data_IF_157059712545
#
_entry.id   IF_157059712545
#
_cell.length_a   1.000
_cell.length_b   1.000
_cell.length_c   1.000
_cell.angle_alpha   90.00
_cell.angle_beta   90.00
_cell.angle_gamma   90.00
#
_symmetry.space_group_name_H-M   'P 1'
#
loop_
_entity.id
_entity.type
_entity.pdbx_description
1 polymer ?
#
# COMPACT_ATOMS: atom_id res chain seq x y z
N UNK A 1 10.02 -27.50 -65.82
CA UNK A 1 9.63 -26.50 -65.61
C UNK A 1 9.31 -26.08 -64.14
N UNK A 2 10.77 -26.12 -63.13
CA UNK A 2 10.35 -26.42 -61.75
C UNK A 2 9.38 -25.51 -61.26
N UNK A 3 8.45 -25.37 -60.49
CA UNK A 3 7.40 -24.57 -59.78
C UNK A 3 7.70 -24.42 -58.52
N UNK A 4 8.34 -25.81 -57.99
CA UNK A 4 8.49 -26.17 -56.66
C UNK A 4 8.98 -25.51 -55.77
N UNK A 5 10.49 -24.81 -56.29
CA UNK A 5 11.56 -23.59 -55.51
C UNK A 5 10.73 -22.50 -55.40
N UNK A 6 10.08 -21.99 -56.15
CA UNK A 6 9.06 -20.85 -56.06
C UNK A 6 8.37 -20.77 -54.90
N UNK A 7 7.61 -21.63 -54.84
CA UNK A 7 6.70 -21.77 -54.18
C UNK A 7 6.63 -22.02 -52.36
N UNK A 8 7.90 -23.04 -52.45
CA UNK A 8 8.92 -23.14 -50.93
C UNK A 8 9.45 -21.83 -50.92
N UNK A 9 10.16 -21.02 -51.36
CA UNK A 9 10.44 -19.55 -51.23
C UNK A 9 9.70 -18.52 -50.25
N UNK A 10 8.70 -18.71 -51.11
CA UNK A 10 7.35 -18.22 -50.64
C UNK A 10 6.72 -18.07 -49.43
N UNK A 11 6.32 -19.07 -49.49
CA UNK A 11 5.69 -19.94 -48.21
C UNK A 11 6.59 -19.50 -47.37
N UNK A 12 8.04 -19.76 -47.41
CA UNK A 12 8.96 -19.78 -46.37
C UNK A 12 9.33 -18.57 -45.31
N UNK A 13 8.75 -17.70 -46.84
CA UNK A 13 8.86 -15.97 -46.42
C UNK A 13 7.62 -15.52 -45.51
N UNK A 14 6.50 -15.71 -46.34
CA UNK A 14 5.54 -15.06 -45.27
C UNK A 14 5.41 -16.11 -44.00
N UNK A 15 5.58 -17.11 -43.59
CA UNK A 15 5.50 -18.01 -42.30
C UNK A 15 6.70 -17.15 -41.44
N UNK A 16 7.83 -17.04 -42.38
CA UNK A 16 8.63 -16.24 -41.32
C UNK A 16 8.80 -14.53 -41.22
N UNK A 17 8.01 -13.71 -41.54
CA UNK A 17 7.34 -12.48 -41.58
C UNK A 17 6.49 -12.63 -40.77
N UNK A 18 5.52 -13.55 -40.70
CA UNK A 18 4.13 -14.19 -39.50
C UNK A 18 4.66 -14.00 -38.39
N UNK A 19 5.59 -14.88 -38.15
CA UNK A 19 6.17 -15.17 -37.25
C UNK A 19 7.03 -13.91 -36.23
N UNK A 20 7.88 -13.47 -37.06
CA UNK A 20 8.32 -12.04 -36.83
C UNK A 20 7.66 -10.69 -36.22
N UNK A 21 6.27 -10.74 -36.86
CA UNK A 21 5.11 -10.04 -36.35
C UNK A 21 4.61 -9.82 -35.33
N UNK A 22 4.26 -11.48 -35.17
CA UNK A 22 3.59 -11.85 -33.99
C UNK A 22 4.40 -12.19 -32.66
N UNK A 23 5.67 -12.14 -32.84
CA UNK A 23 6.30 -11.94 -32.03
C UNK A 23 6.83 -10.98 -30.90
N UNK A 24 6.82 -9.76 -32.01
CA UNK A 24 7.06 -8.64 -31.86
C UNK A 24 5.85 -7.80 -31.12
N UNK A 25 4.45 -7.77 -31.40
CA UNK A 25 3.41 -7.82 -31.00
C UNK A 25 3.60 -8.34 -29.82
N UNK A 26 3.69 -9.21 -29.21
CA UNK A 26 3.79 -10.48 -28.02
C UNK A 26 4.65 -9.24 -27.06
N UNK A 27 5.88 -9.34 -27.91
CA UNK A 27 6.87 -8.89 -26.46
C UNK A 27 6.24 -7.37 -26.49
N UNK A 28 5.67 -6.73 -27.68
CA UNK A 28 5.16 -5.00 -27.02
C UNK A 28 3.97 -5.27 -25.94
N UNK A 29 3.60 -6.04 -26.27
CA UNK A 29 2.51 -6.28 -24.69
C UNK A 29 2.97 -6.72 -23.55
N UNK A 30 3.89 -7.32 -23.83
CA UNK A 30 4.45 -8.03 -22.38
C UNK A 30 5.00 -6.71 -21.81
N UNK A 31 5.70 -5.76 -22.59
CA UNK A 31 6.19 -4.74 -22.06
C UNK A 31 5.55 -3.81 -21.57
N UNK A 32 4.37 -3.27 -22.19
CA UNK A 32 3.40 -2.26 -21.31
C UNK A 32 3.00 -3.12 -20.37
N UNK A 33 2.76 -4.64 -20.06
CA UNK A 33 1.67 -4.70 -18.81
C UNK A 33 2.93 -4.76 -18.08
N UNK A 34 3.98 -4.76 -17.89
CA UNK A 34 5.41 -4.98 -17.05
C UNK A 34 5.20 -3.57 -16.36
N UNK A 35 5.25 -2.45 -17.56
CA UNK A 35 5.74 -1.15 -17.32
C UNK A 35 4.41 -0.74 -16.12
N UNK A 36 3.06 -1.33 -16.68
CA UNK A 36 1.83 -1.14 -15.86
C UNK A 36 2.12 -1.48 -14.72
N UNK A 37 2.43 -2.69 -14.49
CA UNK A 37 2.65 -3.15 -13.56
C UNK A 37 3.79 -3.03 -12.16
N UNK A 38 4.49 -2.42 -12.95
CA UNK A 38 5.86 -1.61 -12.25
C UNK A 38 5.07 -0.08 -11.29
N UNK A 39 4.32 0.81 -12.51
CA UNK A 39 3.79 1.71 -12.17
C UNK A 39 2.87 1.55 -10.93
N UNK A 40 2.27 0.37 -10.70
CA UNK A 40 1.20 0.45 -9.67
C UNK A 40 1.71 0.21 -8.57
N UNK A 41 3.18 -1.25 -8.59
CA UNK A 41 3.89 -1.44 -7.90
C UNK A 41 4.35 0.19 -6.87
N UNK A 42 4.54 0.85 -7.49
CA UNK A 42 5.63 2.05 -7.12
C UNK A 42 4.41 2.93 -6.20
N UNK A 43 3.19 3.14 -6.94
CA UNK A 43 2.18 4.17 -6.29
C UNK A 43 1.88 3.22 -4.81
N UNK A 44 1.68 2.54 -4.95
CA UNK A 44 1.40 1.68 -3.66
C UNK A 44 2.12 1.42 -2.74
N UNK A 45 3.71 1.73 -2.90
CA UNK A 45 4.66 2.09 -2.01
C UNK A 45 4.79 3.24 -1.75
N UNK A 46 4.47 4.24 -2.42
CA UNK A 46 5.01 5.20 -2.46
C UNK A 46 3.62 5.59 -0.63
N UNK A 47 2.27 5.13 -1.21
CA UNK A 47 1.22 5.16 -0.13
C UNK A 47 2.05 5.06 0.71
N UNK A 48 2.10 3.82 1.17
CA UNK A 48 2.04 3.10 2.29
C UNK A 48 3.61 3.80 3.22
N UNK A 49 4.70 3.81 2.58
CA UNK A 49 5.18 4.88 2.87
C UNK A 49 5.43 5.91 3.36
N UNK A 50 4.36 7.00 2.58
CA UNK A 50 3.46 8.43 2.99
C UNK A 50 3.06 8.41 4.92
N UNK A 51 2.26 7.16 4.73
CA UNK A 51 1.39 6.72 5.94
C UNK A 51 2.28 6.31 6.50
N UNK A 52 3.44 6.02 6.36
CA UNK A 52 4.36 5.70 7.23
C UNK A 52 5.16 6.63 8.46
N UNK A 53 5.77 7.79 7.43
CA UNK A 53 6.42 8.76 7.76
C UNK A 53 5.17 9.38 8.38
N UNK A 54 3.90 9.59 8.36
CA UNK A 54 2.97 10.20 9.05
C UNK A 54 2.84 10.02 10.37
N UNK A 55 2.79 8.17 10.80
CA UNK A 55 2.20 7.85 11.42
C UNK A 55 3.64 8.10 12.81
N UNK A 56 5.14 7.78 12.50
CA UNK A 56 6.02 7.84 12.99
C UNK A 56 5.69 9.34 13.61
N UNK A 57 5.63 10.37 12.62
CA UNK A 57 5.65 11.78 13.51
C UNK A 57 4.81 11.87 14.51
N UNK A 58 3.42 11.32 14.30
CA UNK A 58 2.38 11.64 14.99
C UNK A 58 2.65 10.37 16.33
N UNK A 59 3.54 9.41 16.17
CA UNK A 59 4.19 8.67 17.68
C UNK A 59 4.93 9.46 18.50
N UNK A 60 5.73 10.45 17.89
CA UNK A 60 6.87 11.40 18.47
C UNK A 60 6.34 12.49 18.93
N UNK A 61 4.91 12.97 18.41
CA UNK A 61 4.21 13.86 19.05
C UNK A 61 3.61 13.46 20.04
N UNK A 62 2.52 12.17 20.16
CA UNK A 62 2.34 11.58 21.44
C UNK A 62 3.04 11.23 22.06
N UNK A 63 4.47 11.16 22.38
CA UNK A 63 5.55 10.60 23.11
C UNK A 63 6.19 11.85 24.34
N UNK A 64 6.16 13.43 22.85
CA UNK A 64 6.69 14.44 23.88
C UNK A 64 5.68 15.70 23.70
N UNK A 65 4.61 15.20 24.44
CA UNK A 65 3.48 15.49 24.68
C UNK A 65 3.72 17.03 25.63
N UNK A 66 4.40 18.30 24.44
CA UNK A 66 4.22 19.18 25.38
C UNK A 66 2.88 19.75 25.69
N UNK A 67 2.12 19.61 26.39
CA UNK A 67 0.83 19.97 26.51
C UNK A 67 0.54 22.19 26.36
N UNK A 68 0.38 21.95 24.93
CA UNK A 68 0.30 23.11 24.14
C UNK A 68 -0.52 23.20 23.11
N UNK A 69 -1.26 24.65 22.65
CA UNK A 69 -2.06 25.00 21.63
C UNK A 69 -1.68 24.66 20.61
N UNK A 70 -0.42 24.16 19.96
CA UNK A 70 0.21 24.22 19.14
C UNK A 70 -0.28 22.37 18.45
N UNK A 71 -0.14 21.13 19.29
CA UNK A 71 -0.30 20.21 18.95
C UNK A 71 -1.25 19.59 17.99
N UNK A 72 -1.92 20.34 18.33
CA UNK A 72 -3.36 19.87 16.70
C UNK A 72 -2.53 20.24 15.37
N UNK A 73 -1.99 21.59 15.31
CA UNK A 73 -1.50 22.33 14.06
C UNK A 73 -0.23 21.11 13.65
N UNK A 74 0.44 20.49 15.10
CA UNK A 74 1.81 19.80 14.74
C UNK A 74 0.85 18.28 14.23
N UNK A 75 -0.07 18.03 14.51
CA UNK A 75 -0.46 16.79 13.89
C UNK A 75 -0.90 17.19 12.74
N UNK A 76 -1.83 18.18 12.39
CA UNK A 76 -2.01 18.17 10.76
C UNK A 76 -1.13 18.37 9.84
N UNK A 77 0.15 19.40 10.35
CA UNK A 77 1.12 19.03 9.47
C UNK A 77 2.28 17.93 8.90
N UNK A 78 1.89 16.91 10.34
CA UNK A 78 2.40 15.57 10.01
C UNK A 78 1.90 14.74 8.45
N UNK A 79 0.56 15.04 8.11
CA UNK A 79 -0.53 14.44 7.58
C UNK A 79 0.46 15.21 6.08
N UNK A 80 -0.03 16.74 6.15
CA UNK A 80 0.90 17.42 4.81
C UNK A 80 2.22 17.14 4.52
N UNK A 81 2.80 17.40 5.51
CA UNK A 81 4.34 17.10 5.11
C UNK A 81 5.05 15.64 4.58
N UNK A 82 4.33 14.75 5.05
CA UNK A 82 4.37 12.94 4.72
C UNK A 82 3.89 13.62 3.52
N UNK A 83 2.83 13.97 2.93
CA UNK A 83 2.50 13.40 1.19
C UNK A 83 1.40 12.94 1.40
N UNK A 84 0.88 12.18 2.63
CA UNK A 84 -0.28 11.45 1.86
C UNK A 84 -1.41 11.51 1.85
N UNK A 85 -1.46 13.09 1.31
CA UNK A 85 -3.20 13.48 0.51
C UNK A 85 -2.69 13.14 -1.12
N UNK A 86 -1.69 13.84 -1.20
CA UNK A 86 -1.34 13.64 -2.89
C UNK A 86 -0.92 12.20 -2.95
N UNK A 87 -0.09 11.49 -2.28
CA UNK A 87 -0.23 9.73 -2.62
C UNK A 87 -1.65 9.15 -2.78
N UNK A 88 -2.72 9.37 -1.60
CA UNK A 88 -4.08 9.11 -1.67
C UNK A 88 -4.83 9.40 -2.83
N UNK A 89 -4.59 10.54 -3.62
CA UNK A 89 -4.91 11.15 -5.14
C UNK A 89 -4.67 9.72 -5.81
N UNK A 90 -3.12 9.90 -6.27
CA UNK A 90 -2.49 9.10 -7.21
C UNK A 90 -3.04 7.42 -6.55
N UNK A 91 -3.36 7.34 -5.72
CA UNK A 91 -4.09 5.84 -5.85
C UNK A 91 -5.45 5.53 -5.54
N UNK A 92 -6.11 6.70 -5.97
CA UNK A 92 -7.37 7.00 -6.61
C UNK A 92 -7.47 6.75 -8.11
N UNK A 93 -6.77 7.58 -8.52
CA UNK A 93 -6.53 7.75 -9.87
C UNK A 93 -6.32 6.18 -10.58
N UNK A 94 -4.93 5.88 -10.34
CA UNK A 94 -3.86 4.75 -10.79
C UNK A 94 -4.52 3.37 -10.16
N UNK A 95 -5.13 3.33 -8.85
CA UNK A 95 -5.04 2.02 -8.40
C UNK A 95 -6.51 0.72 -8.34
N UNK A 96 -6.02 -0.06 -8.25
CA UNK A 96 -7.18 -0.94 -8.61
C UNK A 96 -8.37 -0.82 -7.26
N UNK A 97 -9.79 -1.34 -7.33
CA UNK A 97 -10.83 -1.19 -6.76
C UNK A 97 -10.57 -1.43 -5.14
N UNK A 98 -10.20 -2.92 -5.00
CA UNK A 98 -9.51 -3.83 -3.70
C UNK A 98 -8.50 -3.31 -3.15
N UNK A 99 -7.33 -2.33 -3.73
CA UNK A 99 -6.36 -1.48 -3.01
C UNK A 99 -6.82 -0.37 -2.62
N UNK A 100 -7.94 0.50 -3.17
CA UNK A 100 -7.91 1.57 -2.88
C UNK A 100 -8.77 2.05 -1.86
N UNK A 101 -9.76 0.67 -1.72
CA UNK A 101 -10.62 0.47 -1.00
C UNK A 101 -9.93 0.13 0.68
N UNK A 102 -9.32 -0.65 0.58
CA UNK A 102 -8.03 -0.74 1.88
C UNK A 102 -7.06 0.64 2.32
N UNK A 103 -6.80 1.17 0.78
CA UNK A 103 -5.94 2.32 1.39
C UNK A 103 -6.86 3.33 2.23
N UNK A 104 -8.39 3.61 1.53
CA UNK A 104 -9.09 4.85 1.84
C UNK A 104 -9.48 4.35 3.12
N UNK A 105 -10.12 2.75 3.67
CA UNK A 105 -9.77 2.30 5.35
C UNK A 105 -8.47 2.64 6.05
N UNK A 106 -7.31 2.35 5.68
CA UNK A 106 -6.21 2.58 6.54
C UNK A 106 -5.89 4.71 6.44
N UNK A 107 -6.00 4.90 5.69
CA UNK A 107 -5.91 6.70 5.47
C UNK A 107 -7.05 7.04 6.77
N UNK A 108 -8.44 6.44 6.93
CA UNK A 108 -9.61 6.85 7.58
C UNK A 108 -8.72 6.74 9.24
N UNK A 109 -7.96 5.16 9.49
CA UNK A 109 -7.75 5.14 10.68
C UNK A 109 -6.37 5.95 10.87
N UNK A 110 -5.42 6.02 9.87
CA UNK A 110 -4.59 7.31 10.07
C UNK A 110 -5.42 8.78 10.49
N UNK A 111 -6.11 9.03 10.18
CA UNK A 111 -6.57 10.41 10.27
C UNK A 111 -7.44 10.63 11.56
N UNK A 112 -7.91 9.48 12.10
CA UNK A 112 -8.29 9.16 13.36
C UNK A 112 -7.08 8.90 14.48
N UNK A 113 -5.84 8.34 14.34
CA UNK A 113 -5.27 8.24 15.08
C UNK A 113 -4.43 10.06 14.92
N UNK A 114 -4.80 10.36 14.11
CA UNK A 114 -4.43 12.46 13.58
C UNK A 114 -5.09 12.95 15.01
N UNK A 115 -6.22 12.90 14.75
CA UNK A 115 -7.44 13.49 15.55
C UNK A 115 -7.31 13.53 17.24
N UNK A 116 -6.93 11.97 17.72
CA UNK A 116 -6.32 11.69 19.15
C UNK A 116 -5.24 12.38 19.57
N UNK A 117 -4.00 12.25 18.37
CA UNK A 117 -3.08 12.78 19.47
C UNK A 117 -3.10 14.46 19.12
N UNK A 118 -4.02 14.77 17.91
CA UNK A 118 -4.31 16.40 17.86
C UNK A 118 -4.77 17.06 19.50
N UNK A 119 -5.69 15.99 20.06
CA UNK A 119 -6.36 16.21 21.05
C UNK A 119 -5.53 16.02 22.64
N UNK A 120 -4.18 15.64 22.68
CA UNK A 120 -3.54 15.68 23.29
C UNK A 120 -3.11 14.08 23.62
N UNK A 121 -3.68 13.33 23.14
CA UNK A 121 -3.83 11.85 23.51
C UNK A 121 -2.10 11.38 23.61
N UNK A 122 -1.81 10.99 24.60
CA UNK A 122 -0.28 10.42 24.96
C UNK A 122 -0.48 8.91 24.87
N UNK A 123 0.81 8.63 24.14
CA UNK A 123 1.14 6.90 23.64
C UNK A 123 0.74 6.02 24.55
N UNK A 124 1.07 6.36 25.90
CA UNK A 124 0.86 5.35 26.75
C UNK A 124 -1.19 5.94 27.13
N UNK A 125 -1.90 6.78 26.67
CA UNK A 125 -3.06 6.50 26.84
C UNK A 125 -4.33 5.70 26.28
N UNK A 126 -5.55 5.76 26.80
CA UNK A 126 -6.20 4.53 26.18
C UNK A 126 -6.61 5.03 24.37
N UNK A 127 -6.81 6.46 24.80
CA UNK A 127 -7.66 6.99 23.27
C UNK A 127 -6.90 7.11 22.48
N UNK A 128 -5.01 6.67 22.47
CA UNK A 128 -4.16 6.94 22.00
C UNK A 128 -4.19 5.53 20.80
N UNK A 129 -4.23 4.34 22.08
CA UNK A 129 -4.50 2.84 21.74
C UNK A 129 -6.08 2.38 20.66
N UNK A 130 -6.97 3.39 20.95
CA UNK A 130 -7.86 2.70 20.54
C UNK A 130 -8.04 3.41 18.77
N UNK A 131 -7.18 5.03 18.76
CA UNK A 131 -6.76 4.67 17.64
C UNK A 131 -5.89 4.39 17.05
N UNK A 132 -4.71 3.58 17.59
CA UNK A 132 -3.50 3.30 16.89
C UNK A 132 -3.73 1.75 17.00
N UNK A 133 -4.41 0.87 17.26
CA UNK A 133 -4.79 -0.40 16.94
C UNK A 133 -5.09 -0.76 15.67
N UNK A 134 -6.47 -0.27 15.23
CA UNK A 134 -7.55 -0.08 13.89
C UNK A 134 -6.35 -0.01 13.04
N UNK A 135 -5.74 1.40 13.03
CA UNK A 135 -4.20 1.75 11.94
C UNK A 135 -3.79 0.83 11.54
N UNK A 136 -3.19 -0.07 12.51
CA UNK A 136 -1.96 -1.13 12.60
C UNK A 136 -2.89 -1.93 11.50
N UNK A 137 -4.10 -2.42 12.04
CA UNK A 137 -5.24 -3.16 11.40
C UNK A 137 -4.85 -3.02 10.07
N UNK A 138 -5.59 -1.93 9.57
CA UNK A 138 -5.80 -1.85 8.18
C UNK A 138 -4.48 -1.62 7.29
N UNK A 139 -2.96 -1.09 8.55
CA UNK A 139 -1.80 -0.94 7.55
C UNK A 139 -1.73 -2.85 6.91
N UNK A 140 -1.70 -3.63 7.69
CA UNK A 140 -2.25 -5.05 7.48
C UNK A 140 -3.22 -5.23 6.20
N UNK A 141 -4.48 -4.78 6.52
CA UNK A 141 -5.11 -5.39 5.32
C UNK A 141 -4.87 -4.64 3.49
N UNK A 142 -3.72 -3.65 4.03
CA UNK A 142 -3.62 -2.65 3.18
C UNK A 142 -2.69 -3.69 1.93
N UNK A 143 -1.45 -4.03 2.89
CA UNK A 143 -0.57 -4.58 2.44
C UNK A 143 -1.01 -6.29 1.83
N UNK A 144 -2.04 -6.79 2.29
CA UNK A 144 -2.86 -8.12 1.92
C UNK A 144 -3.81 -7.96 0.74
N UNK A 145 -3.72 -6.68 0.68
CA UNK A 145 -4.79 -6.54 -0.63
C UNK A 145 -3.30 -5.90 -1.92
N UNK A 146 -2.78 -5.30 -1.43
CA UNK A 146 -1.30 -5.12 -2.37
C UNK A 146 -0.73 -6.28 -3.06
N UNK A 147 -0.05 -7.21 -2.36
CA UNK A 147 0.13 -8.43 -2.08
C UNK A 147 -0.30 -9.42 -3.30
N UNK A 148 -1.67 -9.43 -3.05
CA UNK A 148 -2.94 -10.35 -3.85
C UNK A 148 -2.96 -9.61 -5.45
N UNK A 149 -2.89 -8.66 -5.15
CA UNK A 149 -2.66 -7.74 -6.64
C UNK A 149 -1.73 -7.80 -7.50
N UNK A 150 -0.45 -7.90 -6.97
CA UNK A 150 1.11 -8.20 -7.41
C UNK A 150 0.91 -9.46 -7.23
N UNK A 151 -0.09 -10.54 -7.68
CA UNK A 151 0.46 -11.78 -7.59
C UNK A 151 0.99 -12.59 -6.41
N UNK A 152 1.31 -12.26 -5.29
CA UNK A 152 1.74 -12.61 -4.28
C UNK A 152 1.11 -13.13 -3.05
N UNK A 153 1.61 -14.37 -2.32
CA UNK A 153 0.67 -14.54 -0.87
C UNK A 153 0.97 -13.84 -0.10
N UNK A 154 -0.58 -13.59 0.38
CA UNK A 154 -0.65 -12.66 1.67
C UNK A 154 0.32 -13.00 2.74
N UNK A 155 0.80 -12.36 3.40
CA UNK A 155 1.74 -12.57 4.81
C UNK A 155 0.77 -12.09 5.97
N UNK A 156 0.83 -13.15 6.89
CA UNK A 156 0.36 -13.21 8.07
C UNK A 156 0.87 -12.18 9.02
N UNK A 157 1.15 -11.97 10.45
CA UNK A 157 1.67 -11.47 10.92
C UNK A 157 2.75 -12.76 11.79
N UNK A 158 1.62 -13.97 12.16
CA UNK A 158 2.35 -15.07 12.24
C UNK A 158 3.23 -15.23 11.77
N UNK A 159 3.74 -15.15 10.16
CA UNK A 159 4.77 -15.27 9.81
C UNK A 159 6.25 -14.72 10.36
N UNK A 160 5.48 -13.87 10.79
CA UNK A 160 7.10 -13.08 11.58
C UNK A 160 7.38 -13.33 12.98
N UNK A 161 6.67 -14.81 13.68
CA UNK A 161 6.78 -15.42 15.06
C UNK A 161 6.27 -14.36 16.32
N UNK A 162 4.76 -13.69 15.47
CA UNK A 162 3.93 -13.06 16.27
C UNK A 162 2.78 -13.95 15.98
N UNK A 163 2.56 -15.71 17.10
CA UNK A 163 1.51 -16.42 17.01
C UNK A 163 0.81 -15.53 17.43
N UNK A 164 -0.76 -15.45 17.05
CA UNK A 164 -1.71 -15.10 18.19
C UNK A 164 -2.22 -13.41 18.08
N UNK A 165 -1.78 -12.86 17.03
CA UNK A 165 -1.93 -11.76 16.62
C UNK A 165 -3.14 -11.92 15.66
N UNK A 166 -4.32 -11.33 16.30
CA UNK A 166 -5.90 -11.38 15.34
C UNK A 166 -5.76 -10.29 14.38
N UNK A 167 -4.77 -9.16 14.97
CA UNK A 167 -5.03 -7.80 13.79
C UNK A 167 -5.50 -6.73 15.11
N UNK A 168 -5.33 -7.23 16.39
CA UNK A 168 -5.58 -6.73 17.91
C UNK A 168 -3.88 -6.66 18.35
N UNK A 169 -3.49 -5.64 18.53
CA UNK A 169 -2.07 -5.85 19.77
C UNK A 169 -2.90 -6.39 21.13
N UNK A 170 -2.37 -7.23 21.64
CA UNK A 170 -2.77 -6.98 23.38
C UNK A 170 -1.40 -6.32 24.01
N UNK A 171 -2.78 -5.32 24.39
CA UNK A 171 -1.58 -4.19 25.12
C UNK A 171 -1.96 -4.29 26.09
N UNK A 172 -1.25 -3.91 27.17
CA UNK A 172 -1.51 -3.56 28.81
C UNK A 172 -1.90 -2.59 29.09
N UNK A 173 -2.87 -1.75 28.42
CA UNK A 173 -3.11 -0.34 28.58
C UNK A 173 -4.89 -0.80 27.90
N UNK A 174 -4.57 -1.41 27.03
CA UNK A 174 -5.86 -1.70 26.23
C UNK A 174 -7.34 -2.98 26.58
N UNK A 175 -5.97 -3.92 27.49
CA UNK A 175 -6.69 -5.22 28.05
C UNK A 175 -5.59 -5.14 29.83
N UNK A 176 -6.66 -4.33 30.78
CA UNK A 176 -5.32 -4.68 31.88
C UNK A 176 -6.19 -6.00 32.53
N UNK A 177 -5.06 -6.76 32.55
CA UNK A 177 -4.69 -7.95 33.31
C UNK A 177 -6.45 -8.53 34.12
N UNK A 178 -7.06 -9.32 33.23
CA UNK A 178 -8.39 -10.07 33.88
C UNK A 178 -7.77 -10.59 35.15
N UNK A 179 -7.95 -10.59 36.17
CA UNK A 179 -7.47 -11.13 37.50
C UNK A 179 -7.73 -12.38 37.33
#
# INVERSE_FOLDING_TARGET
MTWLPLVATIGGAAIAFTGTVLADRLRHRNEVDSSRRQRRRDLYVDFIVAAGLCHTRLRQLAEHNDSGTDQEQRSRAALTEAGIYEARERLFIDGTPAVTATGQTMFERLRALRRAVGNGAKMTSAEFHEAYHPYLAAVWAYRAAVRRELGSTALAPSTFGWPGWDGSETCSVCTPDSP
#
